data_IF_059321883857
#
_entry.id   IF_059321883857
#
_cell.length_a   1.000
_cell.length_b   1.000
_cell.length_c   1.000
_cell.angle_alpha   90.00
_cell.angle_beta   90.00
_cell.angle_gamma   90.00
#
_symmetry.space_group_name_H-M   'P 1'
#
loop_
_entity.id
_entity.type
_entity.pdbx_description
1 polymer ?
#
# COMPACT_ATOMS: atom_id res chain seq x y z
N UNK A 1 10.98 21.75 -19.04
CA UNK A 1 10.19 21.16 -18.33
C UNK A 1 10.90 19.51 -17.73
N UNK A 2 11.65 19.34 -16.86
CA UNK A 2 12.05 17.90 -16.04
C UNK A 2 10.72 17.60 -15.72
N UNK A 3 10.20 15.73 -16.90
CA UNK A 3 9.74 15.25 -16.05
C UNK A 3 10.08 14.41 -15.15
N UNK A 4 9.58 14.50 -13.28
CA UNK A 4 10.11 13.60 -12.32
C UNK A 4 9.04 12.58 -12.08
N UNK A 5 9.80 11.61 -12.35
CA UNK A 5 8.71 10.39 -12.22
C UNK A 5 9.27 8.98 -10.96
N UNK A 6 8.68 8.42 -10.33
CA UNK A 6 9.21 7.31 -10.00
C UNK A 6 7.06 6.26 -10.15
N UNK A 7 8.02 4.61 -9.91
CA UNK A 7 6.82 4.16 -9.64
C UNK A 7 5.37 4.62 -8.38
N UNK A 8 4.15 5.34 -8.99
CA UNK A 8 3.24 5.47 -8.66
C UNK A 8 2.97 7.16 -8.11
N UNK A 9 4.06 7.93 -8.54
CA UNK A 9 4.38 9.88 -8.82
C UNK A 9 4.78 10.03 -9.34
N UNK A 10 4.41 10.92 -10.29
CA UNK A 10 4.65 11.75 -11.05
C UNK A 10 5.05 13.23 -10.91
N UNK A 11 6.11 14.04 -10.72
CA UNK A 11 5.67 15.14 -10.48
C UNK A 11 6.27 16.24 -11.98
N UNK A 12 5.80 17.39 -11.37
CA UNK A 12 6.08 18.80 -12.47
C UNK A 12 6.57 19.44 -11.75
N UNK A 13 7.74 20.63 -11.73
CA UNK A 13 7.56 21.62 -11.42
C UNK A 13 7.49 22.85 -12.66
N UNK A 14 6.67 23.53 -12.40
CA UNK A 14 6.41 25.17 -13.13
C UNK A 14 6.81 25.86 -11.86
N UNK A 15 7.29 27.08 -12.48
CA UNK A 15 7.65 28.43 -11.91
C UNK A 15 8.10 28.32 -10.40
N UNK A 16 9.40 27.51 -10.79
CA UNK A 16 10.07 26.40 -8.98
C UNK A 16 8.70 26.10 -8.12
N UNK A 17 7.46 25.68 -8.59
CA UNK A 17 6.79 24.95 -7.44
C UNK A 17 6.78 23.70 -7.73
N UNK A 18 6.89 22.73 -7.34
CA UNK A 18 6.54 21.02 -7.40
C UNK A 18 5.55 20.47 -6.71
N UNK A 19 5.02 19.64 -8.02
CA UNK A 19 3.18 19.45 -7.41
C UNK A 19 3.67 18.18 -7.86
N UNK A 20 2.72 16.86 -7.49
CA UNK A 20 2.54 15.81 -7.89
C UNK A 20 1.20 15.38 -8.07
N UNK A 21 1.24 14.16 -9.30
CA UNK A 21 -0.34 13.65 -9.62
C UNK A 21 -0.81 12.91 -8.61
N UNK A 22 -0.31 12.57 -7.03
CA UNK A 22 -1.40 12.52 -5.67
C UNK A 22 -1.39 13.53 -5.11
N UNK A 23 -1.09 14.92 -5.89
CA UNK A 23 -2.32 15.81 -5.24
C UNK A 23 -1.40 16.55 -4.48
N UNK A 24 -0.19 16.31 -4.17
CA UNK A 24 1.13 16.45 -3.73
C UNK A 24 1.43 18.21 -3.89
N UNK A 25 1.64 19.42 -3.31
CA UNK A 25 2.02 20.55 -3.58
C UNK A 25 3.38 21.01 -2.62
N UNK A 26 4.15 20.97 -3.11
CA UNK A 26 5.21 22.04 -2.39
C UNK A 26 5.49 23.18 -2.35
N UNK A 27 6.46 23.88 -1.52
CA UNK A 27 6.86 25.55 -1.46
C UNK A 27 7.79 25.75 -2.62
N UNK A 28 7.63 27.29 -2.94
CA UNK A 28 8.04 27.22 -4.24
C UNK A 28 9.56 27.50 -3.88
N UNK A 29 10.86 27.37 -4.68
CA UNK A 29 11.73 28.14 -4.66
C UNK A 29 13.42 26.55 -5.44
N UNK A 30 14.12 27.42 -5.17
CA UNK A 30 15.76 26.40 -6.04
C UNK A 30 15.44 25.30 -6.01
N UNK A 31 15.36 24.63 -5.02
CA UNK A 31 15.34 23.15 -4.95
C UNK A 31 13.95 21.86 -4.68
N UNK A 32 13.08 22.79 -5.86
CA UNK A 32 12.02 22.38 -6.45
C UNK A 32 11.96 20.81 -6.68
N UNK A 33 12.97 20.70 -7.15
CA UNK A 33 13.03 19.12 -7.52
C UNK A 33 13.33 18.34 -6.10
N UNK A 34 13.99 18.49 -5.86
CA UNK A 34 14.43 17.74 -4.61
C UNK A 34 13.56 17.93 -3.64
N UNK A 35 12.82 19.04 -3.18
CA UNK A 35 11.80 18.48 -2.56
C UNK A 35 10.88 17.85 -2.79
N UNK A 36 10.35 17.47 -4.13
CA UNK A 36 9.54 16.64 -4.90
C UNK A 36 10.37 15.26 -5.08
N UNK A 37 11.68 14.77 -5.02
CA UNK A 37 12.11 13.54 -4.52
C UNK A 37 11.69 12.91 -3.42
N UNK A 38 12.35 14.23 -2.10
CA UNK A 38 11.99 14.08 -1.01
C UNK A 38 10.80 13.44 -0.68
N UNK A 39 9.17 13.93 -1.32
CA UNK A 39 8.00 13.56 -1.18
C UNK A 39 7.76 12.78 -1.71
N UNK A 40 8.33 11.93 -2.69
CA UNK A 40 7.53 10.97 -3.70
C UNK A 40 8.32 9.78 -3.12
N UNK A 41 9.75 9.66 -2.91
CA UNK A 41 10.04 8.46 -1.72
C UNK A 41 10.06 8.30 -0.73
N UNK A 42 9.43 9.53 0.18
CA UNK A 42 8.47 9.10 1.50
C UNK A 42 7.31 8.41 1.09
N UNK A 43 6.37 8.81 -0.05
CA UNK A 43 5.36 8.28 -0.11
C UNK A 43 5.48 6.94 -0.67
N UNK A 44 6.44 6.51 -1.74
CA UNK A 44 6.60 5.09 -2.08
C UNK A 44 7.28 3.89 -1.13
N UNK A 45 7.66 4.69 0.28
CA UNK A 45 8.34 3.80 0.97
C UNK A 45 7.27 3.27 1.98
N UNK A 46 5.71 4.08 1.65
CA UNK A 46 4.92 3.93 2.75
C UNK A 46 3.58 3.25 2.23
N UNK A 47 3.85 3.05 1.05
CA UNK A 47 2.66 2.47 0.15
C UNK A 47 3.19 1.07 -0.32
N UNK A 48 2.50 -0.35 -0.83
CA UNK A 48 2.20 -0.83 -1.51
C UNK A 48 3.34 -1.05 -2.81
N UNK A 49 4.22 -1.29 -3.37
CA UNK A 49 4.64 -1.24 -5.01
C UNK A 49 3.76 -1.36 -5.86
N UNK A 50 3.05 -0.45 -6.66
CA UNK A 50 2.31 0.00 -7.39
C UNK A 50 2.40 -1.52 -8.55
N UNK A 51 3.40 -2.19 -9.39
CA UNK A 51 3.45 -3.44 -10.27
C UNK A 51 2.72 -4.21 -9.19
N UNK A 52 2.59 -4.98 -7.88
CA UNK A 52 1.74 -5.68 -7.23
C UNK A 52 0.78 -5.46 -6.72
N UNK A 53 0.32 -4.27 -6.80
CA UNK A 53 -1.17 -3.82 -6.70
C UNK A 53 -1.45 -4.70 -7.87
N UNK A 54 -1.40 -3.95 -9.29
CA UNK A 54 -1.67 -4.14 -10.47
C UNK A 54 -2.19 -5.95 -10.64
N UNK A 55 -1.12 -6.70 -10.03
CA UNK A 55 -1.10 -8.14 -9.80
C UNK A 55 -2.17 -8.41 -8.97
N UNK A 56 -2.35 -7.62 -8.07
CA UNK A 56 -3.36 -8.37 -6.96
C UNK A 56 -5.23 -7.90 -7.59
N UNK A 57 -4.81 -7.09 -8.36
CA UNK A 57 -6.11 -6.29 -9.38
C UNK A 57 -6.45 -7.50 -10.12
N UNK A 58 -5.37 -7.99 -11.03
CA UNK A 58 -5.44 -9.20 -12.15
C UNK A 58 -6.18 -10.55 -11.79
N UNK A 59 -5.13 -11.15 -10.47
CA UNK A 59 -5.63 -12.14 -9.78
C UNK A 59 -7.38 -11.90 -9.25
N UNK A 60 -7.55 -11.18 -8.54
CA UNK A 60 -9.17 -10.60 -8.29
C UNK A 60 -9.97 -10.48 -9.42
N UNK A 61 -9.73 -10.36 -10.54
CA UNK A 61 -10.61 -10.34 -12.24
C UNK A 61 -11.07 -11.88 -12.29
N UNK A 62 -9.61 -12.37 -12.56
CA UNK A 62 -9.78 -13.59 -12.93
C UNK A 62 -10.87 -14.63 -11.97
N UNK A 63 -10.37 -14.27 -10.67
CA UNK A 63 -11.35 -14.90 -9.17
C UNK A 63 -12.92 -14.62 -10.01
N UNK A 64 -13.31 -13.52 -10.13
CA UNK A 64 -14.68 -13.28 -10.48
C UNK A 64 -15.11 -13.51 -11.67
N UNK A 65 -14.12 -14.00 -12.79
CA UNK A 65 -14.57 -14.85 -14.02
C UNK A 65 -14.27 -16.44 -13.71
N UNK A 66 -13.77 -16.70 -13.03
CA UNK A 66 -13.90 -18.27 -12.47
C UNK A 66 -15.10 -18.40 -11.44
N UNK A 67 -15.48 -17.04 -10.74
CA UNK A 67 -16.33 -17.29 -9.84
C UNK A 67 -17.62 -17.25 -10.83
N UNK A 68 -18.08 -17.02 -11.86
CA UNK A 68 -18.99 -16.96 -13.10
C UNK A 68 -19.02 -18.47 -14.06
N UNK A 69 -18.06 -18.73 -14.19
CA UNK A 69 -17.92 -20.09 -15.01
C UNK A 69 -17.65 -21.38 -14.18
N UNK A 70 -16.83 -21.37 -13.16
CA UNK A 70 -16.29 -22.51 -12.61
C UNK A 70 -16.36 -22.29 -11.10
N UNK A 71 -17.13 -22.04 -10.43
CA UNK A 71 -17.11 -21.77 -8.93
C UNK A 71 -16.54 -22.71 -7.76
N UNK A 72 -16.92 -23.82 -8.23
CA UNK A 72 -15.71 -25.00 -7.33
C UNK A 72 -14.54 -24.82 -7.48
N UNK A 73 -13.81 -24.16 -8.21
CA UNK A 73 -12.63 -23.77 -8.68
C UNK A 73 -11.89 -22.66 -8.25
N UNK A 74 -13.08 -21.37 -7.84
CA UNK A 74 -12.82 -20.47 -7.26
C UNK A 74 -12.74 -20.54 -6.18
N UNK A 75 -13.39 -21.32 -5.55
CA UNK A 75 -13.40 -21.74 -4.00
C UNK A 75 -12.04 -22.03 -3.56
N UNK A 76 -11.51 -23.21 -4.26
CA UNK A 76 -10.16 -23.83 -3.96
C UNK A 76 -9.16 -22.63 -4.45
N UNK A 77 -9.24 -21.96 -5.11
CA UNK A 77 -8.15 -20.88 -5.19
C UNK A 77 -8.16 -19.88 -3.93
N UNK A 78 -9.31 -19.41 -3.75
CA UNK A 78 -9.67 -18.73 -2.44
C UNK A 78 -9.14 -19.69 -0.92
N UNK A 79 -9.52 -20.58 -1.02
CA UNK A 79 -9.22 -21.47 -0.44
C UNK A 79 -7.23 -21.06 0.25
N UNK A 80 -6.59 -21.47 -1.34
CA UNK A 80 -5.31 -21.50 -0.90
C UNK A 80 -4.86 -20.49 -0.66
N UNK A 81 -5.26 -18.63 -0.95
CA UNK A 81 -5.13 -17.30 -0.95
C UNK A 81 -5.26 -17.24 0.27
N UNK A 82 -6.23 -18.08 1.12
CA UNK A 82 -6.52 -17.84 2.61
C UNK A 82 -5.64 -18.19 3.71
N UNK A 83 -5.03 -19.44 3.11
CA UNK A 83 -4.41 -20.35 4.02
C UNK A 83 -2.76 -19.56 4.04
N UNK A 84 -2.12 -18.41 3.42
CA UNK A 84 -0.79 -17.35 3.50
C UNK A 84 -1.21 -16.10 3.72
N UNK A 85 -2.73 -16.14 3.22
CA UNK A 85 -2.55 -14.18 3.87
C UNK A 85 -2.69 -14.31 5.65
N UNK A 86 -3.37 -15.22 6.06
CA UNK A 86 -3.52 -15.60 7.87
C UNK A 86 -2.31 -15.00 7.86
N UNK A 87 -1.55 -16.04 8.23
CA UNK A 87 -0.04 -16.18 8.74
C UNK A 87 0.59 -14.73 8.67
N UNK A 88 0.91 -14.62 7.14
CA UNK A 88 1.62 -13.49 6.80
C UNK A 88 1.26 -11.54 7.24
N UNK A 89 -0.04 -11.88 7.29
CA UNK A 89 -0.54 -10.44 8.21
C UNK A 89 -0.11 -10.71 9.46
N UNK A 90 -0.13 -11.93 10.43
CA UNK A 90 -0.15 -12.09 11.79
C UNK A 90 2.03 -11.44 11.79
N UNK A 91 2.86 -12.44 10.65
CA UNK A 91 3.81 -11.71 10.81
C UNK A 91 4.29 -10.49 10.40
N UNK A 92 3.40 -9.85 9.48
CA UNK A 92 3.58 -8.28 9.15
C UNK A 92 3.50 -7.13 10.68
N UNK A 93 2.16 -7.77 11.40
CA UNK A 93 2.29 -7.12 12.38
C UNK A 93 2.62 -7.25 13.67
N UNK A 94 3.22 -8.53 13.91
CA UNK A 94 4.53 -8.81 14.71
C UNK A 94 5.76 -7.85 14.01
N UNK A 95 6.18 -7.53 13.14
CA UNK A 95 6.50 -6.91 12.78
C UNK A 95 7.10 -5.38 12.58
N UNK A 96 5.84 -4.96 12.27
CA UNK A 96 5.04 -3.11 12.82
C UNK A 96 5.50 -2.83 14.52
N UNK A 97 4.73 -3.86 15.06
CA UNK A 97 4.59 -4.01 16.47
C UNK A 97 6.33 -3.69 17.14
N UNK A 98 7.11 -4.46 16.69
CA UNK A 98 8.38 -4.73 16.57
C UNK A 98 9.39 -3.70 16.08
N UNK A 99 8.93 -3.04 15.69
CA UNK A 99 9.39 -1.09 14.69
C UNK A 99 8.82 -0.10 15.92
N UNK A 100 7.65 -0.72 16.66
CA UNK A 100 7.40 0.38 17.47
C UNK A 100 6.22 1.25 16.93
N UNK A 101 5.26 0.61 16.09
CA UNK A 101 4.07 0.74 15.53
C UNK A 101 3.28 0.70 16.38
N UNK A 102 2.39 1.62 16.71
CA UNK A 102 1.06 1.13 17.77
C UNK A 102 0.02 0.51 17.14
N UNK A 103 -0.78 0.30 18.01
CA UNK A 103 -2.22 -0.57 17.78
C UNK A 103 -2.96 0.37 16.72
N UNK A 104 -3.33 1.63 17.12
CA UNK A 104 -3.98 2.34 16.39
C UNK A 104 -3.05 2.67 14.59
N UNK A 105 -1.88 2.66 14.66
CA UNK A 105 -1.32 2.65 13.16
C UNK A 105 -1.49 1.25 12.75
N UNK A 106 -1.60 0.10 13.43
CA UNK A 106 -1.67 -1.19 12.89
C UNK A 106 -3.31 -1.21 12.30
N UNK A 107 -4.15 -0.55 13.60
CA UNK A 107 -5.43 -0.79 13.14
C UNK A 107 -5.54 0.28 11.39
N UNK A 108 -5.41 1.12 11.40
CA UNK A 108 -5.36 1.72 9.93
C UNK A 108 -4.73 1.36 9.00
N UNK A 109 -3.76 0.92 8.84
CA UNK A 109 -3.22 -0.19 7.95
C UNK A 109 -3.80 -1.06 7.77
N UNK A 110 -4.61 -1.86 8.41
CA UNK A 110 -5.45 -2.90 8.23
C UNK A 110 -6.97 -2.36 7.64
N UNK A 111 -7.56 -1.07 7.91
CA UNK A 111 -8.59 -0.88 7.76
C UNK A 111 -9.54 -1.09 8.87
N UNK A 112 -9.09 -1.68 10.04
CA UNK A 112 -9.61 -1.68 11.11
C UNK A 112 -9.83 -0.95 12.69
N UNK A 113 -10.44 -0.71 13.37
CA UNK A 113 -10.83 -0.12 14.00
C UNK A 113 -9.12 -0.14 15.55
N UNK A 114 -8.68 0.42 16.11
CA UNK A 114 -7.60 0.16 17.43
C UNK A 114 -7.94 -1.16 18.28
N UNK A 115 -8.90 -0.93 18.79
CA UNK A 115 -9.46 -2.05 19.88
C UNK A 115 -9.94 -3.75 19.24
N UNK A 116 -9.88 -3.63 17.31
CA UNK A 116 -10.50 -5.00 16.94
C UNK A 116 -8.73 -5.47 16.65
N UNK A 117 -7.91 -4.44 16.15
CA UNK A 117 -6.66 -4.82 15.47
C UNK A 117 -5.92 -5.49 16.90
N UNK A 118 -5.91 -4.67 18.41
CA UNK A 118 -5.38 -5.48 19.56
C UNK A 118 -5.73 -6.87 20.16
N UNK A 119 -7.43 -6.98 20.01
CA UNK A 119 -8.34 -8.09 20.03
C UNK A 119 -7.89 -9.29 19.47
N UNK A 120 -7.11 -9.18 18.19
CA UNK A 120 -6.72 -9.87 16.93
C UNK A 120 -5.79 -10.15 17.21
N UNK A 121 -4.48 -9.72 17.32
CA UNK A 121 -3.09 -9.91 17.32
C UNK A 121 -2.53 -9.67 18.61
N UNK A 122 -3.00 -9.09 19.75
CA UNK A 122 -2.34 -9.18 21.19
C UNK A 122 -1.70 -10.52 21.35
N UNK A 123 -1.83 -11.60 20.79
CA UNK A 123 -1.14 -12.90 20.79
C UNK A 123 0.12 -13.08 20.15
N UNK A 124 0.53 -12.58 18.82
CA UNK A 124 1.09 -12.27 18.34
C UNK A 124 2.67 -11.46 18.76
N UNK A 125 2.90 -10.77 19.77
CA UNK A 125 3.72 -10.06 20.16
C UNK A 125 4.26 -10.75 21.49
#
# INVERSE_FOLDING_TARGET
MDTLEIPGHRGSVTADRPACDCGWLGEQGPEAPERWWRHAIGAADSEPPSWLLVKSDVLRDQVVDMISTRPEVALKLLAEVDRWTRPLTERAVAAARGRGATWAEVGTALGVSRQAAHERFREVE
#
